data_IF_089391141138
#
_entry.id   IF_089391141138
#
_cell.length_a   1.000
_cell.length_b   1.000
_cell.length_c   1.000
_cell.angle_alpha   90.00
_cell.angle_beta   90.00
_cell.angle_gamma   90.00
#
_symmetry.space_group_name_H-M   'P 1'
#
loop_
_entity.id
_entity.type
_entity.pdbx_description
1 polymer ?
#
# COMPACT_ATOMS: atom_id res chain seq x y z
N UNK A 1 31.41 -21.98 -25.95
CA UNK A 1 30.75 -20.31 -26.17
C UNK A 1 28.94 -20.91 -26.34
N UNK A 2 28.63 -22.04 -27.15
CA UNK A 2 27.41 -22.26 -26.69
C UNK A 2 26.56 -22.15 -25.43
N UNK A 3 26.90 -22.82 -24.56
CA UNK A 3 26.59 -22.49 -23.05
C UNK A 3 26.28 -21.08 -22.47
N UNK A 4 27.81 -20.37 -22.78
CA UNK A 4 27.43 -18.98 -22.29
C UNK A 4 25.86 -17.92 -22.86
N UNK A 5 26.49 -18.21 -24.20
CA UNK A 5 24.88 -17.56 -24.90
C UNK A 5 24.00 -17.95 -23.68
N UNK A 6 23.72 -19.35 -24.20
CA UNK A 6 22.11 -20.10 -23.00
C UNK A 6 22.05 -19.17 -22.35
N UNK A 7 23.67 -19.29 -21.00
CA UNK A 7 23.05 -18.34 -19.92
C UNK A 7 22.68 -17.08 -20.13
N UNK A 8 23.37 -16.29 -21.03
CA UNK A 8 22.80 -14.96 -20.93
C UNK A 8 21.64 -14.92 -21.64
N UNK A 9 20.96 -15.68 -22.53
CA UNK A 9 19.45 -15.57 -22.96
C UNK A 9 18.76 -15.97 -21.35
N UNK A 10 18.75 -17.11 -20.78
CA UNK A 10 18.61 -17.25 -19.62
C UNK A 10 18.22 -16.17 -18.67
N UNK A 11 19.33 -15.33 -18.61
CA UNK A 11 19.52 -14.20 -17.70
C UNK A 11 18.88 -13.21 -18.20
N UNK A 12 18.62 -12.85 -19.21
CA UNK A 12 17.82 -11.69 -20.07
C UNK A 12 16.31 -12.07 -19.97
N UNK A 13 15.94 -13.20 -19.91
CA UNK A 13 14.26 -13.99 -20.10
C UNK A 13 13.83 -13.66 -18.21
N UNK A 14 14.80 -14.16 -17.25
CA UNK A 14 14.69 -14.37 -16.24
C UNK A 14 14.31 -12.74 -15.55
N UNK A 15 15.02 -12.13 -16.04
CA UNK A 15 15.55 -10.38 -15.73
C UNK A 15 14.04 -9.74 -16.06
N UNK A 16 13.51 -10.42 -17.25
CA UNK A 16 12.14 -9.69 -17.90
C UNK A 16 11.10 -10.36 -17.75
N UNK A 17 11.15 -11.10 -17.14
CA UNK A 17 9.64 -12.06 -16.30
C UNK A 17 9.84 -11.23 -15.16
N UNK A 18 10.39 -10.72 -14.11
CA UNK A 18 10.90 -9.51 -13.21
C UNK A 18 10.34 -8.54 -13.06
N UNK A 19 10.61 -7.93 -14.30
CA UNK A 19 10.43 -6.35 -14.71
C UNK A 19 8.58 -6.60 -14.98
N UNK A 20 8.27 -7.47 -16.03
CA UNK A 20 6.81 -7.82 -16.43
C UNK A 20 5.92 -8.29 -14.84
N UNK A 21 6.41 -8.70 -13.70
CA UNK A 21 5.76 -8.88 -12.61
C UNK A 21 5.54 -7.37 -11.93
N UNK A 22 4.92 -6.32 -13.08
CA UNK A 22 4.68 -5.25 -12.74
C UNK A 22 3.38 -5.35 -11.80
N UNK A 23 3.34 -5.15 -10.93
CA UNK A 23 2.18 -5.03 -9.68
C UNK A 23 1.06 -4.45 -10.63
N UNK A 24 0.01 -5.10 -10.92
CA UNK A 24 -1.28 -4.76 -11.64
C UNK A 24 -1.87 -3.64 -10.80
N UNK A 25 -1.80 -2.34 -11.37
CA UNK A 25 -2.02 -0.67 -10.69
C UNK A 25 -3.33 -0.54 -11.24
N UNK A 26 -4.21 -0.17 -11.20
CA UNK A 26 -5.18 0.53 -11.37
C UNK A 26 -4.82 1.74 -11.42
N UNK A 27 -5.21 2.53 -12.50
CA UNK A 27 -5.20 3.95 -12.43
C UNK A 27 -5.82 4.80 -11.76
N UNK A 28 -7.27 4.23 -10.95
CA UNK A 28 -7.74 4.65 -10.32
C UNK A 28 -7.28 4.27 -8.30
N UNK A 29 -6.61 3.27 -8.19
CA UNK A 29 -5.73 2.75 -6.92
C UNK A 29 -4.94 3.56 -6.31
N UNK A 30 -4.98 3.81 -5.50
CA UNK A 30 -3.55 4.36 -3.86
C UNK A 30 -2.25 3.28 -4.67
N UNK A 31 -1.60 3.60 -5.15
CA UNK A 31 -0.56 2.65 -5.67
C UNK A 31 0.20 2.36 -4.20
N UNK A 32 -0.02 2.72 -3.37
CA UNK A 32 0.97 2.41 -2.44
C UNK A 32 -0.05 0.99 -1.12
N UNK A 33 -1.58 0.12 -2.27
CA UNK A 33 -2.13 -0.58 -1.91
C UNK A 33 -1.71 -2.05 -2.35
N UNK A 34 -1.25 -2.82 -1.37
CA UNK A 34 -0.53 -4.35 -1.71
C UNK A 34 -0.78 -5.53 -1.20
N UNK A 35 -0.22 -6.53 -1.43
CA UNK A 35 -0.34 -7.73 -0.83
C UNK A 35 1.36 -8.45 -1.01
N UNK A 36 1.64 -8.59 0.18
CA UNK A 36 2.81 -9.14 0.19
C UNK A 36 2.99 -10.17 1.31
N UNK A 37 3.62 -11.50 0.49
CA UNK A 37 3.43 -12.77 1.78
C UNK A 37 2.41 -13.03 2.40
N UNK A 38 0.72 -12.70 1.49
CA UNK A 38 -0.45 -12.84 2.13
C UNK A 38 -0.92 -11.46 3.11
N UNK A 39 -0.02 -10.83 3.56
CA UNK A 39 -0.08 -9.41 4.05
C UNK A 39 -0.71 -8.40 3.71
N UNK A 40 -1.74 -7.85 3.78
CA UNK A 40 -2.22 -6.68 2.96
C UNK A 40 -1.44 -4.99 3.58
N UNK A 41 -0.48 -4.43 2.61
CA UNK A 41 0.01 -3.50 3.31
C UNK A 41 -0.82 -2.06 2.45
N UNK A 42 -1.00 -0.66 3.27
CA UNK A 42 -1.50 0.31 2.35
C UNK A 42 -0.41 1.49 3.25
N UNK A 43 0.21 2.62 2.25
CA UNK A 43 1.11 3.27 2.91
C UNK A 43 2.07 2.71 3.72
N UNK A 44 2.60 2.05 3.88
CA UNK A 44 4.00 1.26 4.57
C UNK A 44 3.13 0.84 5.55
N UNK A 45 2.49 0.31 6.19
CA UNK A 45 1.81 0.05 7.30
C UNK A 45 0.54 -1.47 6.94
N UNK A 46 0.85 -2.39 7.99
CA UNK A 46 0.75 -3.87 7.71
C UNK A 46 -1.09 -3.48 7.96
N UNK A 47 -2.14 -4.38 7.30
CA UNK A 47 -3.56 -3.91 7.66
C UNK A 47 -3.90 -5.43 7.75
N UNK A 48 -4.66 -5.45 9.01
CA UNK A 48 -5.78 -6.36 9.01
C UNK A 48 -7.20 -6.23 8.80
N UNK A 49 -7.69 -8.00 8.02
CA UNK A 49 -8.57 -7.60 7.35
C UNK A 49 -9.78 -7.43 8.20
N UNK A 50 -10.57 -6.86 7.87
CA UNK A 50 -11.82 -6.50 8.68
C UNK A 50 -11.54 -5.16 10.07
N UNK A 51 -10.19 -5.27 10.27
CA UNK A 51 -9.81 -3.78 11.64
C UNK A 51 -9.92 -2.78 10.98
N UNK A 52 -10.45 -1.54 11.96
CA UNK A 52 -10.12 -0.49 11.49
C UNK A 52 -9.02 -0.23 12.20
N UNK A 53 -7.94 0.57 11.38
CA UNK A 53 -6.95 1.28 11.91
C UNK A 53 -6.60 3.04 12.22
N UNK A 54 -6.63 3.10 13.42
CA UNK A 54 -6.64 4.89 13.38
C UNK A 54 -5.39 5.05 13.34
N UNK A 55 -5.39 6.40 12.16
CA UNK A 55 -4.11 6.98 12.12
C UNK A 55 -4.08 8.61 12.84
N UNK A 56 -2.66 8.55 13.12
CA UNK A 56 -2.86 10.64 13.44
C UNK A 56 -2.43 11.27 12.29
N UNK A 57 -1.28 11.08 11.38
CA UNK A 57 -0.58 11.42 10.54
C UNK A 57 -0.82 10.13 8.95
N UNK A 58 -1.87 10.91 8.22
CA UNK A 58 -2.42 11.72 7.95
C UNK A 58 -3.73 11.26 9.10
N UNK A 59 -4.60 12.34 9.29
CA UNK A 59 -5.59 11.93 10.42
C UNK A 59 -7.10 11.17 9.58
N UNK A 60 -6.62 9.94 9.54
CA UNK A 60 -7.65 8.69 9.13
C UNK A 60 -7.87 7.55 10.06
N UNK A 61 -9.03 7.23 9.40
CA UNK A 61 -9.32 5.57 10.28
C UNK A 61 -9.31 5.32 8.36
N UNK A 62 -8.80 3.73 8.63
CA UNK A 62 -8.42 3.14 7.60
C UNK A 62 -9.26 1.52 7.96
N UNK A 63 -10.06 1.52 7.32
CA UNK A 63 -10.91 0.05 6.91
C UNK A 63 -10.58 -0.67 6.06
N UNK A 64 -9.99 -1.73 6.05
CA UNK A 64 -10.08 -2.91 5.26
C UNK A 64 -10.94 -3.85 5.34
N UNK A 65 -11.28 -3.88 3.67
CA UNK A 65 -12.63 -4.86 3.11
C UNK A 65 -12.03 -5.74 2.30
N UNK A 66 -12.31 -6.87 2.14
CA UNK A 66 -12.03 -7.65 0.85
C UNK A 66 -13.37 -7.83 0.24
N UNK A 67 -13.30 -7.44 -1.48
CA UNK A 67 -13.24 -7.05 -2.44
C UNK A 67 -13.33 -8.33 -3.38
N UNK A 68 -14.39 -9.11 -3.81
CA UNK A 68 -14.36 -10.12 -4.85
C UNK A 68 -12.93 -10.58 -5.59
N UNK A 69 -12.31 -9.56 -6.22
CA UNK A 69 -11.25 -9.75 -6.41
C UNK A 69 -9.72 -8.99 -6.36
N UNK A 70 -10.11 -8.16 -5.21
CA UNK A 70 -9.14 -7.51 -4.76
C UNK A 70 -9.15 -6.76 -3.32
N UNK A 71 -8.13 -6.65 -2.50
CA UNK A 71 -8.25 -5.39 -1.43
C UNK A 71 -8.79 -4.09 -1.54
N UNK A 72 -9.60 -3.92 -0.64
CA UNK A 72 -10.03 -2.18 -0.65
C UNK A 72 -10.09 -1.31 0.91
N UNK A 73 -9.13 -0.65 0.73
CA UNK A 73 -9.49 0.27 2.12
C UNK A 73 -10.06 1.44 2.32
N UNK A 74 -11.11 1.66 2.90
CA UNK A 74 -12.09 2.54 3.18
C UNK A 74 -11.84 3.38 3.83
N UNK A 75 -11.08 4.84 3.41
CA UNK A 75 -11.61 5.72 4.33
C UNK A 75 -11.58 6.83 4.99
N UNK A 76 -11.64 7.19 6.54
CA UNK A 76 -12.40 8.17 6.83
C UNK A 76 -11.83 9.54 7.14
N UNK A 77 -11.66 10.42 7.08
CA UNK A 77 -10.66 11.76 7.33
C UNK A 77 -11.25 12.76 7.32
N UNK A 78 -10.71 13.86 8.36
CA UNK A 78 -11.63 14.94 8.59
C UNK A 78 -11.31 15.86 7.89
N UNK A 79 -10.26 15.85 6.81
CA UNK A 79 -10.56 16.86 5.38
C UNK A 79 -10.24 15.81 4.32
N UNK A 80 -10.64 16.74 3.41
CA UNK A 80 -10.25 15.78 2.27
C UNK A 80 -8.54 16.11 1.26
N UNK A 81 -7.98 15.36 2.01
CA UNK A 81 -6.63 14.83 2.12
C UNK A 81 -6.12 14.53 0.65
N UNK A 82 -4.93 15.31 -0.06
CA UNK A 82 -4.97 15.42 -1.50
C UNK A 82 -4.12 13.75 -1.64
N UNK A 83 -4.47 13.14 -2.03
CA UNK A 83 -3.39 11.39 -1.80
C UNK A 83 -2.46 11.47 -2.84
N UNK A 84 -1.29 11.66 -2.23
CA UNK A 84 0.16 11.75 -3.06
C UNK A 84 0.23 10.20 -3.33
N UNK A 85 -0.09 9.68 -4.72
CA UNK A 85 -0.21 7.74 -4.78
C UNK A 85 1.29 7.20 -4.65
N UNK A 86 2.07 7.66 -3.84
CA UNK A 86 3.94 7.82 -3.77
C UNK A 86 3.25 6.45 -2.27
N UNK A 87 4.08 5.22 -2.13
CA UNK A 87 4.82 4.40 -1.20
C UNK A 87 5.66 5.59 -0.47
N UNK A 88 5.43 5.49 1.54
CA UNK A 88 6.05 6.07 2.33
C UNK A 88 6.19 5.07 3.80
N UNK A 89 7.55 4.91 3.80
CA UNK A 89 7.94 3.96 4.80
C UNK A 89 6.67 4.46 6.50
N UNK A 90 7.07 3.49 6.74
CA UNK A 90 5.86 3.58 8.08
C UNK A 90 6.55 4.71 9.19
N UNK A 91 5.37 5.73 9.73
CA UNK A 91 6.06 6.85 10.17
C UNK A 91 5.74 6.61 11.76
N UNK A 92 6.16 6.81 12.72
CA UNK A 92 5.67 6.38 14.27
C UNK A 92 4.74 7.23 14.17
N UNK A 93 3.71 6.78 14.51
CA UNK A 93 2.24 7.41 15.09
C UNK A 93 1.88 8.11 16.77
N UNK A 94 1.59 9.28 17.30
CA UNK A 94 0.99 9.20 18.33
C UNK A 94 0.43 8.28 19.40
N UNK A 95 0.25 7.46 19.94
CA UNK A 95 -1.17 7.00 20.17
C UNK A 95 -2.33 7.49 21.32
N UNK A 96 -1.97 8.75 21.17
CA UNK A 96 -2.63 9.48 22.26
C UNK A 96 -3.59 10.48 21.41
N UNK A 97 -2.94 10.56 20.04
CA UNK A 97 -3.58 11.31 19.17
C UNK A 97 -3.88 10.55 17.46
N UNK A 98 -4.41 9.37 17.83
CA UNK A 98 -5.34 8.90 16.69
C UNK A 98 -6.14 9.65 16.07
N UNK A 99 -7.03 8.93 15.15
CA UNK A 99 -8.48 9.40 14.74
C UNK A 99 -9.43 8.89 15.82
N UNK A 100 -10.36 9.52 15.92
CA UNK A 100 -10.87 10.78 15.73
C UNK A 100 -10.16 11.92 16.35
N UNK A 101 -9.50 11.85 17.69
CA UNK A 101 -8.86 12.78 18.26
C UNK A 101 -8.01 13.91 17.50
N UNK A 102 -7.05 13.27 16.48
CA UNK A 102 -6.41 14.67 16.02
C UNK A 102 -7.11 15.16 15.00
N UNK A 103 -8.68 14.90 14.98
CA UNK A 103 -9.26 15.94 13.78
C UNK A 103 -9.72 17.27 14.51
N UNK A 104 -9.42 17.50 16.19
CA UNK A 104 -9.82 18.79 17.04
C UNK A 104 -8.40 19.81 16.73
N UNK A 105 -7.63 19.22 16.62
CA UNK A 105 -6.35 20.09 16.66
C UNK A 105 -6.23 20.84 15.02
N UNK A 106 -6.84 20.66 14.08
CA UNK A 106 -6.59 21.44 12.88
C UNK A 106 -8.05 22.62 13.19
N UNK A 107 -7.42 23.94 13.38
CA UNK A 107 -8.84 24.98 13.36
C UNK A 107 -7.36 26.10 13.33
#
# INVERSE_FOLDING_TARGET
ERIMRLSIILVLALAANAACAANTYSILRDHSLHTQDGNWWFRGYKLSLGADVNMEIPCERWHCRKQRKYPVVAIVGCERATVSGRYIEEIPQNASNLFPRCCQKIK
#
